data_IF_110875175450
#
_entry.id   IF_110875175450
#
_cell.length_a   1.000
_cell.length_b   1.000
_cell.length_c   1.000
_cell.angle_alpha   90.00
_cell.angle_beta   90.00
_cell.angle_gamma   90.00
#
_symmetry.space_group_name_H-M   'P 1'
#
loop_
_entity.id
_entity.type
_entity.pdbx_description
1 polymer ?
#
# COMPACT_ATOMS: atom_id res chain seq x y z
N UNK A 1 71.02 -16.67 25.80
CA UNK A 1 70.98 -15.63 24.98
C UNK A 1 69.32 -14.87 24.76
N UNK A 2 69.86 -13.52 23.99
CA UNK A 2 68.74 -12.60 23.77
C UNK A 2 68.65 -12.70 21.96
N UNK A 3 68.01 -13.21 21.05
CA UNK A 3 67.76 -12.62 19.98
C UNK A 3 66.99 -11.80 19.14
N UNK A 4 67.52 -10.64 19.05
CA UNK A 4 67.20 -9.76 18.12
C UNK A 4 68.14 -9.78 17.00
N UNK A 5 67.28 -8.72 15.94
CA UNK A 5 67.76 -8.82 14.36
C UNK A 5 66.39 -8.99 13.55
N UNK A 6 65.60 -8.79 12.54
CA UNK A 6 66.15 -7.85 11.76
C UNK A 6 64.67 -6.75 11.14
N UNK A 7 64.37 -5.63 11.44
CA UNK A 7 63.43 -4.93 10.53
C UNK A 7 63.63 -4.11 9.36
N UNK A 8 63.93 -4.25 8.71
CA UNK A 8 63.75 -3.48 7.38
C UNK A 8 63.76 -3.79 5.55
N UNK A 9 62.94 -3.15 4.72
CA UNK A 9 62.71 -3.63 3.52
C UNK A 9 61.21 -3.98 2.88
N UNK A 10 60.38 -3.04 3.21
CA UNK A 10 60.36 -2.06 2.65
C UNK A 10 59.59 -1.92 0.91
N UNK A 11 58.50 -2.43 1.08
CA UNK A 11 58.01 -2.44 -0.59
C UNK A 11 58.07 -2.92 -2.02
N UNK A 12 57.47 -3.42 -2.64
CA UNK A 12 57.96 -3.59 -4.04
C UNK A 12 56.47 -4.74 -4.13
N UNK A 13 56.08 -4.42 -5.67
CA UNK A 13 55.06 -5.46 -6.39
C UNK A 13 53.82 -5.93 -5.63
N UNK A 14 52.82 -5.07 -5.33
CA UNK A 14 51.34 -5.67 -5.04
C UNK A 14 50.67 -5.25 -6.48
N UNK A 15 50.67 -5.97 -7.72
CA UNK A 15 50.01 -6.01 -9.21
C UNK A 15 50.23 -6.83 -9.54
N UNK A 16 49.60 -7.96 -9.52
CA UNK A 16 49.24 -8.99 -10.76
C UNK A 16 47.97 -10.15 -9.98
N UNK A 17 46.63 -10.13 -10.72
CA UNK A 17 45.74 -11.34 -10.11
C UNK A 17 44.30 -10.75 -10.05
N UNK A 18 44.28 -10.38 -11.22
CA UNK A 18 42.32 -9.78 -11.51
C UNK A 18 42.17 -10.21 -12.88
N UNK A 19 41.78 -11.28 -12.97
CA UNK A 19 41.50 -11.59 -14.71
C UNK A 19 40.57 -12.67 -14.33
N UNK A 20 38.96 -12.53 -15.64
CA UNK A 20 38.06 -13.65 -15.84
C UNK A 20 37.24 -13.96 -14.24
N UNK A 21 35.95 -12.91 -14.40
CA UNK A 21 34.63 -13.36 -14.50
C UNK A 21 33.43 -12.64 -13.75
N UNK A 22 33.31 -12.18 -15.29
CA UNK A 22 32.33 -10.84 -15.46
C UNK A 22 30.95 -10.94 -16.52
N UNK A 23 30.44 -12.33 -16.92
CA UNK A 23 29.74 -12.38 -18.07
C UNK A 23 28.23 -12.59 -17.66
N UNK A 24 27.20 -11.85 -17.47
CA UNK A 24 25.73 -12.34 -17.50
C UNK A 24 25.32 -10.55 -17.26
N UNK A 25 24.96 -9.80 -17.83
CA UNK A 25 24.02 -8.89 -18.17
C UNK A 25 23.56 -8.90 -19.75
N UNK A 26 22.50 -9.24 -19.67
CA UNK A 26 21.09 -9.26 -20.87
C UNK A 26 19.78 -8.64 -20.33
N UNK A 27 19.35 -7.79 -21.19
CA UNK A 27 18.26 -6.91 -21.53
C UNK A 27 17.24 -6.11 -20.35
N UNK A 28 17.20 -4.88 -20.69
CA UNK A 28 16.12 -4.27 -19.88
C UNK A 28 15.92 -2.43 -20.00
N UNK A 29 16.54 -2.32 -20.98
CA UNK A 29 15.59 -0.66 -21.03
C UNK A 29 16.02 -0.55 -22.89
N UNK A 30 14.48 -0.39 -23.11
CA UNK A 30 14.62 0.46 -24.42
C UNK A 30 14.24 1.48 -24.68
N UNK A 31 14.78 2.37 -25.73
CA UNK A 31 14.48 3.80 -25.82
C UNK A 31 15.49 3.84 -26.89
N UNK A 32 14.19 4.08 -28.21
CA UNK A 32 14.79 4.48 -29.47
C UNK A 32 13.66 5.29 -29.60
N UNK A 33 14.68 6.32 -30.24
CA UNK A 33 14.25 7.77 -31.05
C UNK A 33 14.61 7.85 -32.69
N UNK A 34 13.30 8.27 -33.43
CA UNK A 34 14.11 8.75 -34.67
C UNK A 34 12.80 8.16 -35.75
N UNK A 35 12.06 8.43 -36.61
CA UNK A 35 11.40 8.29 -37.39
C UNK A 35 10.50 8.75 -38.23
N UNK A 36 10.54 9.69 -38.66
CA UNK A 36 9.69 10.38 -39.78
C UNK A 36 9.05 9.97 -41.01
N UNK A 37 8.40 10.28 -41.34
CA UNK A 37 7.52 11.18 -42.03
C UNK A 37 6.53 10.86 -42.69
N UNK A 38 4.92 10.91 -43.37
CA UNK A 38 3.94 11.89 -42.80
C UNK A 38 3.02 11.01 -42.86
N UNK A 39 1.43 12.10 -43.15
CA UNK A 39 0.06 11.07 -43.08
C UNK A 39 -0.88 12.13 -43.32
N UNK A 40 -1.32 13.21 -43.72
CA UNK A 40 -2.39 14.10 -44.11
C UNK A 40 -3.41 14.10 -42.60
N UNK A 41 -4.91 15.24 -43.10
CA UNK A 41 -5.70 15.56 -41.82
C UNK A 41 -6.64 15.18 -41.53
N UNK A 42 -7.04 15.76 -40.22
CA UNK A 42 -8.40 16.12 -39.80
C UNK A 42 -8.44 17.20 -38.52
N UNK A 43 -9.71 17.56 -39.27
CA UNK A 43 -9.82 19.53 -38.83
C UNK A 43 -10.48 19.64 -37.76
N UNK A 44 -10.04 20.37 -36.90
CA UNK A 44 -11.32 20.77 -35.62
C UNK A 44 -11.70 20.17 -34.53
N UNK A 45 -11.86 20.08 -33.31
CA UNK A 45 -12.22 21.42 -32.77
C UNK A 45 -11.79 21.72 -31.35
N UNK A 46 -11.48 22.65 -31.05
CA UNK A 46 -11.39 23.14 -29.77
C UNK A 46 -12.31 23.07 -28.53
N UNK A 47 -11.91 22.44 -27.57
CA UNK A 47 -12.77 22.20 -26.42
C UNK A 47 -12.11 22.69 -24.84
N UNK A 48 -11.97 23.68 -24.42
CA UNK A 48 -11.38 23.69 -22.62
C UNK A 48 -12.88 23.35 -21.88
N UNK A 49 -12.75 23.04 -21.10
CA UNK A 49 -11.46 22.95 -19.62
C UNK A 49 -12.34 21.57 -19.36
N UNK A 50 -11.89 20.67 -18.11
CA UNK A 50 -10.96 20.98 -16.60
C UNK A 50 -9.82 20.55 -16.41
N UNK A 51 -9.39 20.63 -15.27
CA UNK A 51 -8.43 19.30 -14.72
C UNK A 51 -9.57 18.40 -13.68
N UNK A 52 -8.88 17.05 -14.23
CA UNK A 52 -9.53 15.84 -13.98
C UNK A 52 -8.52 15.01 -13.17
N UNK A 53 -8.19 15.06 -12.10
CA UNK A 53 -7.36 13.69 -11.47
C UNK A 53 -7.71 12.56 -11.45
N UNK A 54 -6.60 11.38 -11.77
CA UNK A 54 -6.57 9.97 -12.11
C UNK A 54 -7.10 9.14 -10.48
N UNK A 55 -7.12 8.05 -10.63
CA UNK A 55 -7.67 7.56 -9.76
C UNK A 55 -8.86 7.57 -9.46
N UNK A 56 -9.32 6.46 -9.62
CA UNK A 56 -10.85 5.99 -9.12
C UNK A 56 -10.98 4.71 -8.98
N UNK A 57 -10.63 4.31 -7.88
CA UNK A 57 -10.34 2.81 -7.81
C UNK A 57 -12.01 1.96 -7.46
N UNK A 58 -11.57 0.75 -8.27
CA UNK A 58 -13.12 0.30 -8.68
C UNK A 58 -14.02 0.21 -7.29
N UNK A 59 -15.45 0.73 -7.56
CA UNK A 59 -16.35 0.62 -7.23
C UNK A 59 -16.93 -0.27 -6.99
N UNK A 60 -16.18 -1.14 -5.72
CA UNK A 60 -17.11 -2.20 -5.65
C UNK A 60 -18.55 -2.26 -5.24
N UNK A 61 -19.57 -3.86 -5.40
CA UNK A 61 -20.78 -3.07 -5.61
C UNK A 61 -21.13 -3.38 -3.95
N UNK A 62 -21.95 -2.44 -3.58
CA UNK A 62 -22.21 -2.44 -2.24
C UNK A 62 -23.86 -2.98 -1.40
N UNK A 63 -24.14 -3.31 -2.33
CA UNK A 63 -25.67 -4.31 -2.33
C UNK A 63 -25.02 -5.64 -2.23
N UNK A 64 -23.77 -6.46 -2.41
CA UNK A 64 -23.21 -8.09 -2.20
C UNK A 64 -22.92 -7.03 -0.81
N UNK A 65 -23.12 -8.67 0.27
CA UNK A 65 -22.69 -9.20 1.78
C UNK A 65 -21.92 -10.04 1.79
N UNK A 66 -20.98 -9.61 2.37
CA UNK A 66 -20.03 -11.19 2.69
C UNK A 66 -19.86 -11.28 3.68
N UNK A 67 -20.18 -10.34 4.88
CA UNK A 67 -20.23 -10.61 6.46
C UNK A 67 -20.80 -9.52 7.15
N UNK A 68 -20.99 -9.48 8.29
CA UNK A 68 -20.97 -8.71 9.52
C UNK A 68 -20.55 -8.47 10.51
N UNK A 69 -19.95 -7.79 11.28
CA UNK A 69 -19.28 -7.36 12.21
C UNK A 69 -20.36 -6.76 13.02
N UNK A 70 -20.37 -7.57 14.22
CA UNK A 70 -21.38 -6.51 15.43
C UNK A 70 -20.53 -5.45 16.69
N UNK A 71 -20.57 -4.78 16.51
CA UNK A 71 -19.53 -4.09 17.39
C UNK A 71 -19.92 -3.42 18.65
N UNK A 72 -19.30 -2.55 19.93
CA UNK A 72 -19.84 -1.76 20.82
C UNK A 72 -20.60 -0.81 20.55
N UNK A 73 -21.85 -0.63 21.08
CA UNK A 73 -22.79 0.95 20.83
C UNK A 73 -23.70 0.65 19.53
N UNK A 74 -23.93 -0.75 19.10
CA UNK A 74 -24.86 -0.89 18.03
C UNK A 74 -23.92 -0.33 16.63
N UNK A 75 -22.18 -0.07 17.04
CA UNK A 75 -22.20 0.34 15.36
C UNK A 75 -21.86 -1.20 14.75
N UNK A 76 -21.87 -0.94 13.48
CA UNK A 76 -22.37 -2.39 12.75
C UNK A 76 -21.19 -2.20 11.83
N UNK A 77 -20.37 -3.16 10.95
CA UNK A 77 -19.37 -3.21 10.01
C UNK A 77 -19.88 -4.18 8.83
N UNK A 78 -20.69 -3.94 7.64
CA UNK A 78 -20.47 -4.71 6.41
C UNK A 78 -19.92 -4.69 5.60
N UNK A 79 -19.16 -6.12 5.47
CA UNK A 79 -18.26 -6.09 4.18
C UNK A 79 -19.05 -6.79 3.44
N UNK A 80 -18.35 -5.86 2.13
CA UNK A 80 -18.90 -6.03 0.72
C UNK A 80 -18.34 -6.70 -0.08
N UNK A 81 -16.58 -6.76 -0.11
CA UNK A 81 -15.55 -7.77 -0.80
C UNK A 81 -14.70 -7.80 -0.42
N UNK A 82 -13.98 -8.56 -0.69
CA UNK A 82 -12.58 -9.12 0.19
C UNK A 82 -11.54 -9.87 -1.28
N UNK A 83 -11.06 -8.82 -2.15
CA UNK A 83 -10.36 -8.94 -3.33
C UNK A 83 -8.76 -8.87 -2.93
N UNK A 84 -8.30 -10.33 -3.82
CA UNK A 84 -6.79 -10.06 -3.99
C UNK A 84 -6.78 -9.50 -5.22
N UNK A 85 -5.85 -8.77 -4.90
CA UNK A 85 -4.80 -8.17 -6.48
C UNK A 85 -3.83 -8.85 -6.73
N UNK A 86 -3.16 -8.37 -8.08
CA UNK A 86 -2.21 -9.25 -8.77
C UNK A 86 -0.83 -8.50 -8.12
N UNK A 87 -0.56 -7.38 -7.64
CA UNK A 87 -0.01 -6.58 -6.79
C UNK A 87 0.97 -7.80 -5.04
N UNK A 88 0.07 -8.63 -5.09
CA UNK A 88 0.06 -9.05 -4.16
C UNK A 88 -0.32 -9.14 -2.47
N UNK A 89 -1.98 -7.89 -2.38
CA UNK A 89 -2.53 -7.43 -1.50
C UNK A 89 -3.73 -7.70 -1.49
N UNK A 90 -4.67 -7.59 -0.31
CA UNK A 90 -5.99 -8.12 -0.21
C UNK A 90 -6.69 -6.71 0.07
N UNK A 91 -7.70 -6.36 -0.79
CA UNK A 91 -8.43 -4.97 -0.44
C UNK A 91 -9.73 -5.23 0.28
N UNK A 92 -10.29 -5.10 0.87
CA UNK A 92 -11.49 -5.52 1.56
C UNK A 92 -12.25 -3.90 1.60
N UNK A 93 -13.19 -4.52 1.44
CA UNK A 93 -14.39 -2.96 1.01
C UNK A 93 -15.67 -3.05 2.15
N UNK A 94 -16.20 -2.31 2.68
CA UNK A 94 -17.49 -2.35 3.59
C UNK A 94 -18.30 -0.90 3.84
N UNK A 95 -19.18 -1.07 4.66
CA UNK A 95 -19.45 0.23 5.27
C UNK A 95 -20.14 0.36 6.73
N UNK A 96 -19.42 1.25 7.34
CA UNK A 96 -19.93 1.58 8.69
C UNK A 96 -20.67 1.94 8.88
N UNK A 97 -21.77 1.10 9.64
CA UNK A 97 -23.01 2.10 10.09
C UNK A 97 -23.35 2.38 11.42
N UNK A 98 -24.00 3.25 12.42
CA UNK A 98 -23.92 3.22 13.74
C UNK A 98 -25.87 3.24 13.72
N UNK A 99 -26.08 2.07 14.10
CA UNK A 99 -27.28 1.79 14.57
C UNK A 99 -27.56 2.25 15.93
N UNK A 100 -26.79 3.07 17.10
CA UNK A 100 -27.00 3.20 17.92
C UNK A 100 -27.27 4.55 17.96
N UNK A 101 -27.91 5.13 19.16
CA UNK A 101 -28.62 6.21 19.37
C UNK A 101 -27.50 7.57 19.85
N UNK A 102 -26.29 7.32 19.81
CA UNK A 102 -24.62 8.68 19.70
C UNK A 102 -24.04 8.52 19.38
N UNK A 103 -23.48 9.36 18.36
CA UNK A 103 -22.76 10.65 17.65
C UNK A 103 -21.07 9.19 18.25
N UNK A 104 -20.84 8.43 17.02
CA UNK A 104 -19.84 8.03 16.84
C UNK A 104 -18.52 8.15 16.33
N UNK A 105 -17.39 8.25 17.22
CA UNK A 105 -16.12 7.83 16.92
C UNK A 105 -15.10 6.88 17.13
N UNK A 106 -14.25 6.16 15.78
CA UNK A 106 -13.89 5.09 16.28
C UNK A 106 -12.38 5.49 16.30
N UNK A 107 -12.30 6.16 17.59
CA UNK A 107 -10.58 6.89 18.44
C UNK A 107 -10.07 5.10 18.39
N UNK A 108 -10.71 4.35 19.03
CA UNK A 108 -9.83 2.86 19.29
C UNK A 108 -9.72 2.44 18.28
N UNK A 109 -10.37 2.03 17.07
CA UNK A 109 -9.71 1.51 15.82
C UNK A 109 -8.74 2.14 15.28
N UNK A 110 -7.90 2.78 15.63
CA UNK A 110 -6.68 3.00 15.16
C UNK A 110 -5.65 2.07 15.39
N UNK A 111 -4.61 1.73 14.77
CA UNK A 111 -3.28 1.15 15.35
C UNK A 111 -2.50 1.99 16.82
N UNK A 112 -2.34 0.86 17.52
CA UNK A 112 -0.84 1.79 18.67
C UNK A 112 0.25 1.79 18.05
N UNK A 113 0.32 1.54 16.96
CA UNK A 113 2.00 1.43 16.23
C UNK A 113 1.99 3.00 16.33
N UNK A 114 3.47 3.39 16.74
CA UNK A 114 3.94 4.45 16.39
C UNK A 114 4.32 4.87 14.98
N UNK A 115 4.31 4.10 14.15
CA UNK A 115 4.69 4.17 12.47
C UNK A 115 3.06 4.48 11.70
N UNK A 116 2.12 4.11 12.09
CA UNK A 116 0.78 4.75 12.28
C UNK A 116 0.36 6.03 12.71
N UNK A 117 0.98 6.68 13.64
CA UNK A 117 0.72 7.66 14.36
C UNK A 117 0.05 8.69 13.11
N UNK A 118 0.42 9.13 12.50
CA UNK A 118 0.07 9.85 11.16
C UNK A 118 -1.52 9.25 10.91
N UNK A 119 -1.58 8.36 10.57
CA UNK A 119 -2.91 7.58 10.55
C UNK A 119 -3.97 7.95 11.67
N UNK A 120 -4.59 9.10 11.80
CA UNK A 120 -5.78 9.33 12.34
C UNK A 120 -6.88 8.89 12.81
N UNK A 121 -7.72 9.03 12.64
CA UNK A 121 -9.16 8.57 12.95
C UNK A 121 -8.96 8.01 11.52
N UNK A 122 -9.37 6.51 11.82
CA UNK A 122 -9.11 5.66 10.46
C UNK A 122 -9.20 4.37 11.41
N UNK A 123 -9.45 3.19 10.35
CA UNK A 123 -9.27 1.65 10.00
C UNK A 123 -7.94 1.24 10.33
N UNK A 124 -7.01 1.42 11.12
CA UNK A 124 -5.47 1.38 11.08
C UNK A 124 -5.27 0.45 11.83
N UNK A 125 -5.93 0.03 12.93
CA UNK A 125 -6.07 -0.56 13.65
C UNK A 125 -6.36 -2.88 13.62
N UNK A 126 -7.33 -2.49 12.13
CA UNK A 126 -7.80 -3.43 11.54
C UNK A 126 -6.76 -4.82 11.36
N UNK A 127 -7.32 -6.29 10.90
CA UNK A 127 -6.32 -6.65 10.77
C UNK A 127 -7.36 -8.55 9.93
N UNK A 128 -6.39 -8.71 8.87
CA UNK A 128 -7.04 -9.86 8.22
C UNK A 128 -6.16 -11.33 9.04
N UNK A 129 -7.10 -12.33 9.16
CA UNK A 129 -6.30 -13.74 10.09
C UNK A 129 -6.86 -14.49 9.19
N UNK A 130 -5.87 -15.18 8.63
CA UNK A 130 -5.85 -16.48 8.04
C UNK A 130 -5.47 -17.68 9.05
N UNK A 131 -6.48 -18.42 8.93
CA UNK A 131 -6.99 -19.37 9.85
C UNK A 131 -5.96 -20.55 9.09
N UNK A 132 -5.69 -20.64 7.64
CA UNK A 132 -4.49 -21.93 7.58
C UNK A 132 -3.21 -21.80 7.64
N UNK A 133 -3.01 -20.80 7.30
CA UNK A 133 -1.77 -20.32 7.36
C UNK A 133 -1.46 -19.38 8.74
N UNK A 134 -2.02 -19.82 9.38
CA UNK A 134 -2.43 -19.39 11.20
C UNK A 134 -1.58 -17.84 11.27
N UNK A 135 -1.75 -16.85 10.52
CA UNK A 135 -1.16 -15.90 10.18
C UNK A 135 -1.90 -14.83 10.49
N UNK A 136 -1.90 -13.39 11.03
CA UNK A 136 -2.62 -12.53 11.45
C UNK A 136 -1.24 -11.46 10.62
N UNK A 137 -2.31 -10.67 9.89
CA UNK A 137 -1.95 -9.69 8.25
C UNK A 137 -2.75 -8.67 9.43
N UNK A 138 -1.85 -7.31 9.04
CA UNK A 138 -1.81 -6.10 9.45
C UNK A 138 -2.28 -4.76 8.17
N UNK A 139 -2.98 -3.92 8.22
CA UNK A 139 -3.06 -3.47 7.23
C UNK A 139 -1.97 -2.40 6.40
N UNK A 140 -1.79 -2.58 5.18
CA UNK A 140 -0.80 -1.86 4.92
C UNK A 140 -0.46 -0.51 5.03
N UNK A 141 1.03 -0.11 4.82
CA UNK A 141 0.95 1.58 4.46
C UNK A 141 1.50 2.30 3.85
N UNK A 142 1.47 3.22 3.38
CA UNK A 142 2.23 4.06 2.51
C UNK A 142 3.74 4.35 2.57
N UNK A 143 4.67 5.27 2.21
CA UNK A 143 6.08 5.46 2.53
C UNK A 143 6.06 6.52 3.35
N UNK A 144 5.27 7.62 3.83
CA UNK A 144 4.86 8.68 4.72
C UNK A 144 4.39 7.73 5.99
N UNK A 145 4.14 6.42 6.17
CA UNK A 145 3.45 6.26 7.47
C UNK A 145 1.66 6.52 7.71
N UNK A 146 1.24 6.79 6.40
CA UNK A 146 -0.32 6.56 6.40
C UNK A 146 -0.50 5.10 5.97
N UNK A 147 -1.79 4.60 6.62
CA UNK A 147 -2.41 3.29 6.08
C UNK A 147 -2.92 3.32 4.96
N UNK A 148 -3.14 2.56 3.98
CA UNK A 148 -3.65 1.94 3.30
C UNK A 148 -5.10 1.80 3.24
N UNK A 149 -5.88 2.61 4.05
CA UNK A 149 -7.43 2.46 4.69
C UNK A 149 -7.93 3.92 4.58
N UNK A 150 -9.23 3.89 4.62
CA UNK A 150 -10.16 4.95 5.52
C UNK A 150 -10.03 5.80 6.37
N UNK A 151 -9.38 7.11 6.35
CA UNK A 151 -9.26 8.03 7.37
C UNK A 151 -10.03 8.64 7.48
N UNK A 152 -10.01 9.86 8.26
CA UNK A 152 -11.14 10.87 8.23
C UNK A 152 -12.51 10.46 8.85
N UNK A 153 -12.71 9.40 9.62
CA UNK A 153 -13.76 8.49 9.84
C UNK A 153 -13.80 9.20 11.75
N UNK A 154 -14.52 9.94 11.73
CA UNK A 154 -15.42 10.68 12.70
C UNK A 154 -16.52 11.19 12.62
N UNK A 155 -17.15 11.27 13.69
CA UNK A 155 -18.53 12.10 14.45
C UNK A 155 -19.64 11.65 12.88
N UNK A 156 -19.51 9.67 13.36
CA UNK A 156 -20.86 8.75 12.62
C UNK A 156 -22.39 9.03 13.42
N UNK A 157 -23.14 9.59 12.53
CA UNK A 157 -24.54 10.13 13.50
C UNK A 157 -25.53 8.67 13.24
N UNK A 158 -26.29 8.49 14.55
CA UNK A 158 -27.31 7.92 14.35
C UNK A 158 -27.85 7.37 13.40
N UNK A 159 -27.76 6.21 12.71
CA UNK A 159 -28.78 5.45 11.18
C UNK A 159 -27.72 6.45 10.14
N UNK A 160 -26.48 7.20 10.05
CA UNK A 160 -25.51 7.30 9.28
C UNK A 160 -24.91 5.82 9.10
N UNK A 161 -24.32 5.65 7.24
CA UNK A 161 -23.61 4.65 7.07
C UNK A 161 -22.48 5.33 6.29
N UNK A 162 -21.11 5.21 6.38
CA UNK A 162 -20.12 5.25 5.63
C UNK A 162 -19.51 4.41 5.13
N UNK A 163 -18.86 4.65 3.67
CA UNK A 163 -17.87 3.40 3.36
C UNK A 163 -16.69 3.06 4.26
N UNK A 164 -16.15 2.39 4.29
CA UNK A 164 -14.68 1.83 4.68
C UNK A 164 -14.23 0.74 3.63
N UNK A 165 -12.81 1.02 3.68
CA UNK A 165 -11.73 -0.22 3.29
C UNK A 165 -10.26 -0.13 3.63
N UNK A 166 -9.64 -1.35 3.98
CA UNK A 166 -8.65 -1.95 4.43
C UNK A 166 -7.79 -2.75 3.56
N UNK A 167 -6.47 -2.33 2.95
CA UNK A 167 -5.26 -3.14 2.36
C UNK A 167 -4.77 -3.60 3.35
N UNK A 168 -4.91 -4.92 3.24
CA UNK A 168 -3.29 -6.28 3.91
C UNK A 168 -2.57 -6.87 2.68
N UNK A 169 -1.05 -7.11 3.16
CA UNK A 169 -0.67 -8.23 2.26
C UNK A 169 -1.27 -9.70 2.35
N UNK A 170 -1.65 -10.27 1.60
CA UNK A 170 -2.47 -11.69 0.51
C UNK A 170 -2.19 -12.60 1.29
N UNK A 171 -2.56 -13.64 1.63
CA UNK A 171 -2.51 -14.57 2.69
C UNK A 171 -1.83 -15.48 1.54
#
# INVERSE_FOLDING_TARGET
MSIRHTTKARRGAAAAALAAALALAVAGCGSGDGGKEDGSPHKSTAAKTDDAQGETEPAADSKKVIGEMKGPKNIVVTLHSAERDSGGFVTVNGTVTNRGSTLFNPIDWRSPEVELAKSRSSVSGASLVDGKGKKRYLVLRDTDGQCLCTTGLSGIKQNESRPFFAQFPAP
#
